data_IF_013044724745
#
_entry.id   IF_013044724745
#
_cell.length_a   1.000
_cell.length_b   1.000
_cell.length_c   1.000
_cell.angle_alpha   90.00
_cell.angle_beta   90.00
_cell.angle_gamma   90.00
#
_symmetry.space_group_name_H-M   'P 1'
#
loop_
_entity.id
_entity.type
_entity.pdbx_description
1 polymer ?
#
# COMPACT_ATOMS: atom_id res chain seq x y z
N UNK A 1 48.67 -11.26 4.37
CA UNK A 1 47.42 -11.17 3.66
C UNK A 1 46.70 -12.86 3.13
N UNK A 2 47.36 -13.71 2.77
CA UNK A 2 46.66 -14.93 2.31
C UNK A 2 45.91 -15.68 3.43
N UNK A 3 47.04 -15.67 4.49
CA UNK A 3 46.32 -16.36 5.84
C UNK A 3 44.94 -15.55 6.50
N UNK A 4 45.09 -14.14 6.35
CA UNK A 4 44.17 -13.50 7.05
C UNK A 4 42.79 -13.97 6.02
N UNK A 5 42.70 -14.03 5.23
CA UNK A 5 41.58 -14.49 4.01
C UNK A 5 41.40 -14.91 3.61
N UNK A 6 42.27 -16.39 4.47
CA UNK A 6 41.86 -17.98 4.55
C UNK A 6 40.75 -17.60 5.76
N UNK A 7 41.43 -17.16 6.64
CA UNK A 7 40.16 -16.77 8.36
C UNK A 7 39.42 -16.27 8.16
N UNK A 8 39.39 -15.27 7.70
CA UNK A 8 38.34 -14.48 7.83
C UNK A 8 36.60 -15.38 6.67
N UNK A 9 37.27 -15.92 5.63
CA UNK A 9 36.26 -16.75 5.04
C UNK A 9 36.14 -18.52 5.43
N UNK A 10 37.12 -18.77 6.79
CA UNK A 10 36.58 -19.96 7.42
C UNK A 10 35.47 -19.49 8.35
N UNK A 11 35.56 -17.74 8.94
CA UNK A 11 34.16 -16.95 9.67
C UNK A 11 33.19 -16.92 8.88
N UNK A 12 33.08 -16.57 7.72
CA UNK A 12 31.98 -16.46 6.57
C UNK A 12 31.43 -18.00 6.47
N UNK A 13 32.20 -18.94 6.25
CA UNK A 13 31.46 -20.53 6.05
C UNK A 13 30.63 -20.50 7.88
N UNK A 14 31.62 -20.39 8.69
CA UNK A 14 30.89 -20.35 9.87
C UNK A 14 29.38 -20.12 10.33
N UNK A 15 29.46 -18.51 9.62
CA UNK A 15 28.51 -17.65 9.47
C UNK A 15 27.15 -18.10 8.58
N UNK A 16 27.73 -19.00 7.80
CA UNK A 16 26.83 -19.24 6.38
C UNK A 16 25.62 -20.60 6.74
N UNK A 17 26.77 -21.45 8.24
CA UNK A 17 26.41 -22.86 8.67
C UNK A 17 25.32 -22.69 9.71
N UNK A 18 25.56 -21.41 10.62
CA UNK A 18 24.50 -20.87 12.15
C UNK A 18 23.68 -20.45 11.04
N UNK A 19 23.21 -19.64 9.79
CA UNK A 19 22.14 -19.45 9.73
C UNK A 19 21.25 -20.36 9.39
N UNK A 20 21.61 -21.21 8.20
CA UNK A 20 21.17 -22.64 7.70
C UNK A 20 20.28 -23.97 9.25
N UNK A 21 21.43 -23.72 9.73
CA UNK A 21 21.01 -24.77 10.87
C UNK A 21 19.58 -24.17 12.10
N UNK A 22 19.73 -22.55 11.77
CA UNK A 22 18.35 -21.97 12.27
C UNK A 22 17.25 -21.97 11.45
N UNK A 23 17.70 -21.88 10.28
CA UNK A 23 16.11 -21.88 9.16
C UNK A 23 15.46 -23.40 9.78
N UNK A 24 16.76 -24.20 9.55
CA UNK A 24 15.96 -25.72 9.66
C UNK A 24 15.40 -26.02 11.21
N UNK A 25 15.84 -25.49 12.11
CA UNK A 25 15.12 -25.44 13.52
C UNK A 25 13.81 -25.03 13.47
N UNK A 26 13.77 -23.73 12.78
CA UNK A 26 12.34 -22.97 12.81
C UNK A 26 11.54 -23.66 11.86
N UNK A 27 11.84 -23.98 10.42
CA UNK A 27 10.89 -24.86 10.24
C UNK A 27 10.98 -25.93 10.87
N UNK A 28 11.17 -26.99 11.47
CA UNK A 28 10.88 -27.93 12.10
C UNK A 28 9.44 -27.57 13.13
N UNK A 29 10.73 -26.14 14.17
CA UNK A 29 9.42 -25.61 14.74
C UNK A 29 7.98 -25.19 14.48
N UNK A 30 7.61 -24.30 13.67
CA UNK A 30 6.33 -23.76 13.32
C UNK A 30 5.87 -24.25 12.26
N UNK A 31 6.67 -25.35 11.70
CA UNK A 31 5.88 -26.13 10.44
C UNK A 31 5.04 -25.58 9.47
N UNK A 32 5.57 -24.13 9.04
CA UNK A 32 5.45 -23.35 8.13
C UNK A 32 6.17 -23.74 6.98
N UNK A 33 4.95 -23.49 5.36
CA UNK A 33 5.41 -23.67 4.44
C UNK A 33 6.69 -22.40 3.75
N UNK A 34 7.60 -22.48 3.36
CA UNK A 34 8.61 -21.30 3.08
C UNK A 34 7.96 -20.26 2.21
N UNK A 35 6.81 -20.95 1.26
CA UNK A 35 6.25 -20.54 0.35
C UNK A 35 4.55 -19.45 0.84
N UNK A 36 4.70 -19.68 2.41
CA UNK A 36 3.97 -18.71 2.98
C UNK A 36 4.13 -17.77 3.13
N UNK A 37 3.80 -16.38 3.13
CA UNK A 37 4.12 -14.79 3.64
C UNK A 37 3.55 -14.87 5.01
N UNK A 38 4.82 -15.06 5.52
CA UNK A 38 4.52 -14.57 7.33
C UNK A 38 4.36 -13.07 7.26
N UNK A 39 3.23 -12.77 7.87
CA UNK A 39 2.79 -11.36 8.15
C UNK A 39 3.27 -10.63 9.31
N UNK A 40 3.50 -12.17 10.37
CA UNK A 40 4.55 -11.03 11.52
C UNK A 40 5.90 -10.56 10.79
N UNK A 41 6.73 -11.36 9.89
CA UNK A 41 8.21 -11.01 9.30
C UNK A 41 7.49 -9.68 8.67
N UNK A 42 6.78 -9.22 7.81
CA UNK A 42 6.20 -8.48 6.64
C UNK A 42 6.12 -7.10 8.05
N UNK A 43 5.15 -6.91 8.87
CA UNK A 43 4.86 -6.27 9.53
C UNK A 43 6.14 -5.81 10.99
N UNK A 44 7.03 -7.00 10.82
CA UNK A 44 8.79 -6.44 11.52
C UNK A 44 9.39 -5.60 10.50
N UNK A 45 9.29 -5.80 9.15
CA UNK A 45 10.32 -5.76 8.32
C UNK A 45 9.83 -3.79 8.05
N UNK A 46 8.55 -3.75 8.26
CA UNK A 46 8.43 -2.58 8.52
C UNK A 46 8.28 -1.57 9.40
N UNK A 47 8.22 -2.27 10.72
CA UNK A 47 7.93 -1.26 11.97
C UNK A 47 8.88 -1.63 12.92
N UNK A 48 10.46 -3.11 12.19
CA UNK A 48 11.13 -3.39 13.66
C UNK A 48 12.54 -2.74 13.72
N UNK A 49 12.45 -2.97 15.06
CA UNK A 49 14.31 -2.37 14.89
C UNK A 49 15.29 -3.37 14.27
N UNK A 50 15.99 -2.29 13.67
CA UNK A 50 17.27 -2.44 12.65
C UNK A 50 18.79 -2.36 13.43
N UNK A 51 19.27 -3.55 13.25
CA UNK A 51 20.18 -4.01 13.65
C UNK A 51 21.30 -3.84 12.85
N UNK A 52 22.65 -3.12 13.11
CA UNK A 52 23.83 -3.58 12.10
C UNK A 52 23.95 -4.96 11.45
N UNK A 53 24.19 -4.67 10.02
CA UNK A 53 24.56 -5.76 9.70
C UNK A 53 25.50 -6.77 10.41
N UNK A 54 26.68 -6.24 10.31
CA UNK A 54 27.97 -6.82 11.17
C UNK A 54 27.10 -7.68 12.64
N UNK A 55 26.77 -7.02 13.02
CA UNK A 55 25.72 -7.60 14.35
C UNK A 55 24.80 -9.38 13.90
N UNK A 56 24.09 -8.69 12.67
CA UNK A 56 23.18 -9.48 11.88
C UNK A 56 24.12 -11.34 11.30
N UNK A 57 25.03 -10.78 10.60
CA UNK A 57 26.14 -11.40 10.06
C UNK A 57 27.07 -12.19 11.24
N UNK A 58 27.08 -11.74 11.97
CA UNK A 58 28.19 -12.46 13.43
C UNK A 58 29.79 -11.70 13.01
N UNK A 59 29.71 -10.86 12.15
CA UNK A 59 31.23 -10.41 11.75
C UNK A 59 31.74 -9.29 11.47
N UNK A 60 32.09 -8.76 12.69
CA UNK A 60 32.94 -7.22 12.42
C UNK A 60 33.47 -7.07 11.64
N UNK A 61 32.92 -5.45 11.13
CA UNK A 61 33.59 -4.59 10.07
C UNK A 61 34.78 -4.84 10.12
N UNK A 62 35.76 -4.44 11.24
CA UNK A 62 36.71 -4.29 11.28
C UNK A 62 37.98 -5.76 10.82
N UNK A 63 37.09 -7.19 10.83
CA UNK A 63 37.93 -8.26 10.27
C UNK A 63 37.74 -7.94 8.71
N UNK A 64 37.18 -6.90 7.77
CA UNK A 64 36.88 -6.69 6.47
C UNK A 64 37.96 -6.01 5.84
N UNK A 65 39.46 -6.16 5.47
CA UNK A 65 40.33 -5.88 5.40
C UNK A 65 40.42 -4.67 4.19
N UNK A 66 40.92 -3.09 4.35
CA UNK A 66 40.85 -2.33 3.20
C UNK A 66 41.21 -2.55 1.90
N UNK A 67 40.49 -2.51 0.52
CA UNK A 67 40.68 -2.91 -0.60
C UNK A 67 41.62 -2.40 -1.37
N UNK A 68 42.44 -1.64 -0.49
CA UNK A 68 43.80 -1.16 -0.83
C UNK A 68 45.18 -2.18 -0.76
N UNK A 69 44.79 -2.71 0.16
CA UNK A 69 45.93 -3.51 0.51
C UNK A 69 46.21 -5.37 -0.08
N UNK A 70 44.81 -4.93 -0.95
CA UNK A 70 44.47 -6.88 -1.56
C UNK A 70 44.92 -6.66 -2.63
N UNK A 71 45.28 -7.65 -2.95
CA UNK A 71 45.93 -7.83 -5.14
C UNK A 71 44.20 -8.39 -5.37
N UNK A 72 44.16 -8.29 -6.35
CA UNK A 72 42.83 -8.87 -7.47
C UNK A 72 42.34 -10.13 -7.51
N UNK A 73 43.07 -11.18 -7.24
CA UNK A 73 42.38 -12.13 -6.81
C UNK A 73 41.93 -12.19 -5.65
N UNK A 74 42.66 -11.85 -4.67
CA UNK A 74 41.99 -11.76 -3.28
C UNK A 74 40.98 -10.78 -3.44
N UNK A 75 40.75 -9.63 -4.01
CA UNK A 75 39.41 -8.92 -3.68
C UNK A 75 38.15 -9.62 -4.63
N UNK A 76 38.46 -10.16 -5.97
CA UNK A 76 37.76 -10.89 -6.61
C UNK A 76 36.82 -12.46 -5.16
N UNK A 77 38.34 -13.03 -4.72
CA UNK A 77 37.31 -13.68 -3.70
C UNK A 77 36.84 -13.34 -2.94
N UNK A 78 37.19 -12.37 -2.03
CA UNK A 78 36.26 -11.83 -0.99
C UNK A 78 34.97 -11.12 -1.74
N UNK A 79 34.49 -10.27 -2.60
CA UNK A 79 33.52 -9.56 -3.28
C UNK A 79 32.46 -11.14 -3.20
N UNK A 80 33.28 -12.05 -4.03
CA UNK A 80 32.00 -13.43 -4.24
C UNK A 80 31.72 -14.24 -2.90
N UNK A 81 32.65 -13.95 -1.95
CA UNK A 81 32.45 -14.34 -0.66
C UNK A 81 30.92 -14.01 0.08
N UNK A 82 31.81 -11.95 0.29
CA UNK A 82 30.55 -11.37 0.47
C UNK A 82 29.22 -11.39 0.32
N UNK A 83 28.92 -11.78 -1.19
CA UNK A 83 27.53 -11.88 -2.27
C UNK A 83 27.29 -13.11 -1.51
N UNK A 84 28.13 -14.34 -1.75
CA UNK A 84 26.97 -15.65 -1.07
C UNK A 84 26.97 -15.62 0.22
N UNK A 85 27.33 -14.72 1.45
CA UNK A 85 26.82 -14.99 2.68
C UNK A 85 26.01 -14.07 2.93
N UNK A 86 25.63 -12.90 2.26
CA UNK A 86 25.00 -11.94 2.17
C UNK A 86 23.12 -12.66 1.68
N UNK A 87 23.60 -13.50 0.58
CA UNK A 87 22.44 -14.06 -0.02
C UNK A 87 21.59 -15.41 0.65
N UNK A 88 22.99 -16.09 1.71
CA UNK A 88 22.41 -16.80 3.02
C UNK A 88 21.43 -16.56 3.97
N UNK A 89 21.82 -15.30 3.96
CA UNK A 89 20.68 -14.10 5.13
C UNK A 89 19.70 -13.46 4.39
N UNK A 90 19.32 -13.56 2.94
CA UNK A 90 18.35 -13.03 2.12
C UNK A 90 18.41 -11.54 1.77
N UNK A 91 20.38 -11.36 1.68
CA UNK A 91 20.32 -9.80 1.52
C UNK A 91 20.89 -10.22 -0.01
N UNK A 92 20.27 -9.38 -1.00
CA UNK A 92 20.96 -9.19 -2.26
C UNK A 92 20.87 -8.17 -2.66
N UNK A 93 22.83 -7.94 -3.26
CA UNK A 93 22.91 -6.94 -3.31
C UNK A 93 22.85 -6.08 -4.81
N UNK A 94 21.84 -5.43 -5.37
CA UNK A 94 21.98 -4.78 -6.36
C UNK A 94 23.21 -4.45 -6.91
N UNK A 95 23.88 -4.54 -8.05
CA UNK A 95 24.86 -4.22 -8.99
C UNK A 95 24.10 -4.37 -10.19
N UNK A 96 24.75 -3.44 -10.96
CA UNK A 96 24.86 -2.80 -12.34
C UNK A 96 25.60 -4.05 -12.98
N UNK A 97 25.04 -4.11 -14.17
CA UNK A 97 26.49 -5.72 -14.66
C UNK A 97 27.93 -5.07 -15.15
N UNK A 98 28.62 -6.11 -14.82
CA UNK A 98 29.99 -5.77 -15.27
C UNK A 98 30.41 -5.19 -14.27
N UNK A 99 30.32 -4.25 -12.73
CA UNK A 99 30.89 -3.86 -12.05
C UNK A 99 32.09 -4.29 -11.24
N UNK A 100 33.03 -4.10 -11.50
CA UNK A 100 34.49 -4.76 -11.25
C UNK A 100 34.46 -5.32 -9.42
N UNK A 101 35.19 -6.56 -9.57
CA UNK A 101 35.33 -6.88 -8.23
C UNK A 101 35.89 -5.87 -6.97
N UNK A 102 36.95 -5.38 -7.67
CA UNK A 102 37.07 -4.53 -6.11
C UNK A 102 36.15 -3.06 -6.15
N UNK A 103 34.94 -2.43 -6.69
CA UNK A 103 34.39 -1.75 -6.37
C UNK A 103 33.02 -2.25 -5.55
N UNK A 104 32.37 -4.02 -6.34
CA UNK A 104 31.94 -4.81 -5.13
C UNK A 104 32.30 -4.84 -4.04
N UNK A 105 33.44 -5.35 -3.34
CA UNK A 105 34.21 -5.49 -2.35
C UNK A 105 34.03 -4.55 -1.66
N UNK A 106 34.35 -3.43 -2.17
CA UNK A 106 34.11 -2.18 -1.42
C UNK A 106 33.20 -1.27 -1.14
N UNK A 107 31.83 -1.54 -1.68
CA UNK A 107 30.74 -1.41 -1.54
C UNK A 107 30.25 -2.28 -0.45
N UNK A 108 30.08 -3.59 -0.28
CA UNK A 108 29.62 -4.73 0.69
C UNK A 108 30.36 -4.01 2.20
N UNK A 109 32.14 -3.39 2.01
CA UNK A 109 32.65 -3.32 2.70
C UNK A 109 31.67 -1.89 3.84
N UNK A 110 31.90 -1.11 2.93
CA UNK A 110 31.01 0.48 3.24
C UNK A 110 29.61 0.11 3.96
N UNK A 111 29.13 -1.12 3.66
CA UNK A 111 27.45 -1.33 3.99
C UNK A 111 27.31 -2.11 5.21
N UNK A 112 28.58 -2.55 5.52
CA UNK A 112 28.97 -3.66 5.97
C UNK A 112 27.93 -3.13 8.16
N UNK A 113 27.93 -2.02 8.34
CA UNK A 113 27.28 -1.80 9.33
C UNK A 113 26.20 -0.52 9.20
N UNK A 114 25.37 -0.88 8.40
CA UNK A 114 24.10 -0.37 7.62
C UNK A 114 22.90 -1.01 8.84
N UNK A 115 22.08 -0.40 9.00
CA UNK A 115 20.89 -0.56 9.92
C UNK A 115 20.15 -1.60 8.46
N UNK A 116 20.03 -3.04 9.24
CA UNK A 116 19.40 -3.97 8.22
C UNK A 116 18.32 -4.28 8.96
N UNK A 117 17.28 -5.17 8.56
CA UNK A 117 16.28 -5.84 8.96
C UNK A 117 16.56 -7.49 8.34
N UNK A 118 16.83 -8.54 9.43
CA UNK A 118 16.79 -9.93 8.73
C UNK A 118 15.15 -10.39 8.18
N UNK A 119 15.21 -11.14 7.66
CA UNK A 119 14.28 -11.49 7.49
C UNK A 119 14.59 -13.09 7.28
N UNK A 120 13.76 -14.15 7.40
CA UNK A 120 13.89 -15.36 7.23
C UNK A 120 13.15 -16.26 6.04
N UNK A 121 12.50 -15.33 5.29
CA UNK A 121 11.93 -15.41 3.90
C UNK A 121 11.60 -14.18 2.91
N UNK A 122 11.71 -14.60 1.91
CA UNK A 122 11.83 -13.18 0.82
C UNK A 122 12.90 -12.82 0.49
N UNK A 123 12.52 -11.85 -0.28
CA UNK A 123 14.33 -11.20 -0.35
C UNK A 123 14.74 -9.53 -0.17
N UNK A 124 15.45 -9.44 0.51
CA UNK A 124 15.89 -8.14 0.67
C UNK A 124 17.00 -7.49 0.07
N UNK A 125 16.30 -6.70 -1.33
CA UNK A 125 17.49 -6.14 -1.87
C UNK A 125 17.87 -4.88 -1.27
N UNK A 126 19.42 -5.09 -1.65
CA UNK A 126 20.08 -3.69 -0.87
C UNK A 126 20.79 -2.70 -2.17
N UNK A 127 20.15 -1.64 -2.40
CA UNK A 127 20.38 -0.50 -3.25
C UNK A 127 21.63 -0.11 -2.98
N UNK A 128 22.70 0.41 -3.32
CA UNK A 128 23.62 1.44 -3.09
C UNK A 128 23.56 2.71 -3.96
N UNK A 129 22.40 2.89 -4.84
CA UNK A 129 22.09 3.96 -5.32
C UNK A 129 21.20 5.02 -4.58
N UNK A 130 20.99 6.15 -4.88
CA UNK A 130 19.97 7.35 -4.02
C UNK A 130 19.55 8.01 -5.18
N UNK A 131 19.46 7.24 -6.58
CA UNK A 131 18.94 7.62 -8.07
C UNK A 131 19.65 9.11 -8.64
N UNK A 132 21.12 9.61 -7.15
CA UNK A 132 21.25 10.65 -7.91
C UNK A 132 22.36 10.43 -8.57
N UNK A 133 22.16 10.93 -10.28
CA UNK A 133 23.18 11.29 -11.32
C UNK A 133 24.15 11.91 -10.73
N UNK A 134 24.51 12.92 -10.22
CA UNK A 134 25.59 13.51 -10.05
C UNK A 134 26.57 12.37 -8.63
N UNK A 135 25.72 12.05 -7.85
CA UNK A 135 26.81 11.23 -7.38
C UNK A 135 26.35 9.55 -7.00
N UNK A 136 26.49 9.00 -8.15
CA UNK A 136 26.28 7.86 -9.26
C UNK A 136 27.43 7.42 -8.23
N UNK A 137 27.03 6.04 -7.40
CA UNK A 137 27.96 4.95 -6.47
C UNK A 137 29.16 3.82 -7.95
N UNK A 138 28.46 3.93 -9.05
CA UNK A 138 28.88 3.34 -10.42
C UNK A 138 29.22 4.38 -11.82
N UNK A 139 29.50 5.38 -11.80
CA UNK A 139 29.44 6.30 -13.02
C UNK A 139 29.56 5.59 -13.79
N UNK A 140 30.66 4.45 -13.75
CA UNK A 140 31.17 3.94 -15.68
C UNK A 140 30.53 2.50 -15.80
N UNK A 141 29.91 2.41 -14.58
CA UNK A 141 28.82 0.95 -14.92
C UNK A 141 27.75 0.99 -14.93
N UNK A 142 27.13 2.14 -14.53
CA UNK A 142 25.55 2.21 -14.52
C UNK A 142 24.88 3.24 -15.54
N UNK A 143 24.44 2.86 -16.08
CA UNK A 143 23.46 3.96 -17.38
C UNK A 143 22.05 4.34 -16.41
N UNK A 144 21.63 3.79 -16.00
CA UNK A 144 20.18 3.34 -15.16
C UNK A 144 19.26 4.90 -15.50
N UNK A 145 20.18 5.95 -14.54
CA UNK A 145 19.86 7.29 -14.44
C UNK A 145 19.46 7.68 -15.69
N UNK A 146 20.39 7.48 -16.74
CA UNK A 146 20.34 7.79 -17.90
C UNK A 146 19.05 7.15 -19.00
N UNK A 147 19.00 5.77 -19.35
CA UNK A 147 17.57 5.56 -19.30
C UNK A 147 16.30 5.58 -18.75
N UNK A 148 16.64 6.17 -17.33
CA UNK A 148 15.79 6.43 -16.83
C UNK A 148 14.96 7.77 -17.42
N UNK A 149 15.90 9.40 -17.23
CA UNK A 149 15.93 9.97 -18.36
C UNK A 149 15.57 9.97 -19.75
N UNK A 150 15.60 8.69 -20.32
CA UNK A 150 15.44 8.68 -22.18
C UNK A 150 14.13 8.40 -21.90
N UNK A 151 13.46 7.39 -20.93
CA UNK A 151 12.21 6.93 -20.45
C UNK A 151 11.36 8.50 -20.13
N UNK A 152 11.92 9.20 -19.31
CA UNK A 152 10.87 10.36 -18.90
C UNK A 152 10.90 11.16 -20.17
N UNK A 153 11.73 11.49 -21.03
CA UNK A 153 11.79 12.34 -22.49
C UNK A 153 10.95 11.84 -23.72
N UNK A 154 10.58 10.19 -23.49
CA UNK A 154 9.46 9.72 -24.21
C UNK A 154 8.55 10.33 -24.54
N UNK A 155 7.67 11.29 -23.50
CA UNK A 155 6.33 11.78 -22.64
C UNK A 155 6.26 13.29 -23.41
N UNK A 156 6.51 13.93 -24.34
CA UNK A 156 6.28 15.44 -24.84
C UNK A 156 5.92 15.05 -26.56
N UNK A 157 4.92 14.89 -26.74
CA UNK A 157 4.59 15.65 -28.04
C UNK A 157 3.14 14.84 -28.61
N UNK A 158 2.07 15.70 -29.40
CA UNK A 158 0.68 15.28 -29.19
C UNK A 158 0.27 14.80 -30.58
N UNK A 159 -1.35 14.61 -30.82
CA UNK A 159 -1.39 13.98 -32.05
C UNK A 159 -3.23 14.43 -31.94
N UNK A 160 -4.06 14.48 -33.32
CA UNK A 160 -4.92 14.80 -33.14
C UNK A 160 -6.00 13.97 -33.83
N UNK A 161 -7.59 14.02 -33.96
CA UNK A 161 -8.41 13.26 -33.56
C UNK A 161 -9.13 12.03 -34.44
N UNK A 162 -10.12 11.37 -33.86
CA UNK A 162 -11.42 10.62 -34.74
C UNK A 162 -11.42 9.15 -34.29
N UNK A 163 -11.93 8.48 -34.01
CA UNK A 163 -12.25 7.29 -33.60
C UNK A 163 -12.20 6.42 -32.58
N UNK A 164 -12.98 5.30 -31.83
CA UNK A 164 -13.07 4.88 -30.55
C UNK A 164 -12.28 3.68 -30.41
N UNK A 165 -11.81 3.83 -29.20
CA UNK A 165 -10.25 3.11 -28.60
C UNK A 165 -9.96 1.90 -29.06
N UNK A 166 -11.11 0.85 -28.31
CA UNK A 166 -10.28 -0.77 -28.80
C UNK A 166 -10.19 -1.04 -30.30
N UNK A 167 -11.09 -0.72 -31.10
CA UNK A 167 -11.45 -1.21 -32.51
C UNK A 167 -11.07 -0.07 -33.64
N UNK A 168 -9.98 0.76 -32.92
CA UNK A 168 -8.98 1.76 -33.52
C UNK A 168 -7.83 1.28 -33.56
N UNK A 169 -6.83 0.59 -32.78
CA UNK A 169 -6.23 0.35 -32.79
C UNK A 169 -5.56 -0.99 -33.23
N UNK A 170 -6.50 -1.96 -33.58
CA UNK A 170 -6.20 -3.35 -34.35
C UNK A 170 -6.30 -3.04 -35.89
N UNK A 171 -7.20 -1.93 -36.31
CA UNK A 171 -7.64 -1.50 -37.70
C UNK A 171 -6.13 -0.41 -38.33
N UNK A 172 -5.51 0.25 -37.45
CA UNK A 172 -4.20 0.91 -37.76
C UNK A 172 -2.58 0.35 -37.78
N UNK A 173 -2.58 -0.68 -36.76
CA UNK A 173 -1.47 -1.53 -36.78
C UNK A 173 -0.33 -0.77 -36.24
N UNK A 174 -0.94 -0.18 -34.89
CA UNK A 174 -0.32 0.78 -33.91
C UNK A 174 -0.09 0.10 -32.37
N UNK A 175 1.01 -0.55 -31.98
CA UNK A 175 1.11 -0.88 -30.84
C UNK A 175 1.36 -0.31 -29.24
N UNK A 176 2.17 0.51 -29.66
CA UNK A 176 2.69 1.36 -28.20
C UNK A 176 2.50 3.13 -28.00
N UNK A 177 2.40 3.58 -26.68
CA UNK A 177 3.01 4.88 -26.23
C UNK A 177 1.66 5.63 -26.18
N UNK A 178 2.42 7.29 -26.46
CA UNK A 178 1.34 8.56 -25.71
C UNK A 178 0.12 8.25 -26.35
N UNK A 179 -0.08 8.20 -27.54
CA UNK A 179 -1.52 8.27 -28.18
C UNK A 179 -2.45 8.00 -27.06
N UNK A 180 -2.02 6.66 -26.02
CA UNK A 180 -3.36 6.35 -25.26
C UNK A 180 -3.35 7.35 -23.89
N UNK A 181 -2.59 8.17 -23.54
CA UNK A 181 -2.49 9.22 -22.41
C UNK A 181 -3.62 9.92 -22.70
N UNK A 182 -2.91 10.48 -23.98
CA UNK A 182 -4.26 11.88 -24.83
C UNK A 182 -5.48 11.26 -24.69
N UNK A 183 -5.62 10.32 -25.13
CA UNK A 183 -7.16 9.70 -25.15
C UNK A 183 -7.48 9.71 -24.17
N UNK A 184 -7.20 9.41 -22.85
CA UNK A 184 -7.78 9.24 -21.92
C UNK A 184 -8.05 10.31 -21.07
N UNK A 185 -6.99 11.20 -21.44
CA UNK A 185 -6.99 13.09 -20.66
C UNK A 185 -7.83 13.62 -21.37
N UNK A 186 -8.31 13.35 -23.15
CA UNK A 186 -9.75 14.14 -23.51
C UNK A 186 -10.96 12.90 -23.20
N UNK A 187 -11.22 11.83 -22.33
CA UNK A 187 -12.13 11.11 -22.10
C UNK A 187 -12.24 11.69 -21.04
N UNK A 188 -11.26 11.93 -20.19
CA UNK A 188 -11.38 12.63 -18.31
C UNK A 188 -12.07 13.94 -18.85
N UNK A 189 -11.59 14.89 -19.82
CA UNK A 189 -11.92 16.49 -19.92
C UNK A 189 -13.56 16.29 -20.44
N UNK A 190 -13.47 15.66 -21.50
CA UNK A 190 -14.87 15.56 -22.14
C UNK A 190 -16.22 14.87 -21.47
N UNK A 191 -15.54 14.19 -20.34
CA UNK A 191 -16.54 13.95 -19.60
C UNK A 191 -18.04 14.67 -19.20
N UNK A 192 -19.29 13.94 -19.16
CA UNK A 192 -20.59 14.51 -18.99
C UNK A 192 -20.74 14.87 -17.95
N UNK A 193 -20.20 15.85 -16.83
CA UNK A 193 -20.00 16.33 -15.92
C UNK A 193 -21.87 16.40 -15.30
N UNK A 194 -22.47 16.91 -16.14
CA UNK A 194 -24.01 17.73 -16.20
C UNK A 194 -25.16 16.90 -15.40
N UNK A 195 -24.76 15.53 -15.80
CA UNK A 195 -25.84 14.26 -15.37
C UNK A 195 -25.01 14.10 -13.73
N UNK A 196 -23.99 14.85 -13.68
CA UNK A 196 -22.85 14.15 -11.94
C UNK A 196 -23.80 14.86 -10.68
N UNK A 197 -23.66 14.09 -9.79
CA UNK A 197 -24.07 15.14 -8.47
C UNK A 197 -22.55 15.46 -7.96
N UNK A 198 -22.12 16.37 -8.31
CA UNK A 198 -20.55 17.17 -7.19
C UNK A 198 -20.31 16.56 -5.97
N UNK A 199 -19.42 15.95 -5.91
CA UNK A 199 -19.22 15.51 -4.29
C UNK A 199 -19.69 13.96 -3.84
N UNK A 200 -21.31 13.26 -4.37
CA UNK A 200 -21.65 12.37 -4.22
C UNK A 200 -21.05 11.37 -3.52
N UNK A 201 -19.86 10.74 -3.91
CA UNK A 201 -19.18 9.90 -3.63
C UNK A 201 -18.16 10.26 -2.31
N UNK A 202 -17.94 11.57 -2.03
CA UNK A 202 -17.49 11.82 -0.85
C UNK A 202 -17.63 11.10 0.70
N UNK A 203 -18.72 10.72 0.87
CA UNK A 203 -19.70 10.38 2.19
C UNK A 203 -20.52 9.28 1.56
N UNK A 204 -20.08 8.44 0.28
CA UNK A 204 -21.29 7.24 0.29
C UNK A 204 -20.67 6.03 0.79
N UNK A 205 -21.15 4.96 1.32
CA UNK A 205 -20.75 3.74 1.60
C UNK A 205 -20.34 2.56 0.66
N UNK A 206 -19.87 3.15 -0.42
CA UNK A 206 -19.24 2.54 -1.83
C UNK A 206 -19.71 1.41 -2.16
N UNK A 207 -21.20 1.22 -1.50
CA UNK A 207 -21.66 0.11 -2.14
C UNK A 207 -22.61 0.43 -3.58
N UNK A 208 -22.02 0.29 -3.98
CA UNK A 208 -22.25 0.67 -5.57
C UNK A 208 -23.32 -0.46 -5.89
N UNK A 209 -23.18 -1.57 -6.18
CA UNK A 209 -24.15 -2.35 -6.59
C UNK A 209 -25.56 -2.37 -6.03
N UNK A 210 -25.35 -2.00 -5.17
CA UNK A 210 -26.82 -0.96 -3.81
C UNK A 210 -27.13 0.35 -4.21
N UNK A 211 -26.49 0.62 -5.05
CA UNK A 211 -26.67 2.43 -4.69
C UNK A 211 -27.81 2.88 -5.83
N UNK A 212 -28.30 3.33 -5.75
CA UNK A 212 -29.53 4.19 -6.81
C UNK A 212 -28.97 5.43 -7.86
N UNK A 213 -27.72 5.76 -7.29
CA UNK A 213 -26.94 7.21 -7.70
C UNK A 213 -26.28 6.58 -8.43
N UNK A 214 -25.74 5.34 -9.22
CA UNK A 214 -24.88 5.08 -10.30
C UNK A 214 -24.79 5.92 -11.73
N UNK A 215 -25.81 6.11 -11.63
CA UNK A 215 -26.02 6.86 -13.08
C UNK A 215 -25.80 8.16 -13.00
N UNK A 216 -25.42 9.20 -11.69
CA UNK A 216 -25.15 10.48 -11.26
C UNK A 216 -23.73 10.22 -10.54
N UNK A 217 -22.76 9.20 -10.64
CA UNK A 217 -21.64 9.06 -9.69
C UNK A 217 -20.29 9.33 -11.05
N UNK A 218 -20.03 10.59 -10.69
CA UNK A 218 -18.83 10.07 -11.50
C UNK A 218 -17.84 9.24 -11.40
N UNK A 219 -17.40 8.48 -10.18
CA UNK A 219 -16.63 7.93 -9.39
C UNK A 219 -17.03 6.02 -10.55
N UNK A 220 -18.36 6.01 -10.31
CA UNK A 220 -18.76 4.77 -10.82
C UNK A 220 -18.77 4.94 -12.28
N UNK A 221 -19.13 5.69 -12.64
CA UNK A 221 -19.14 5.76 -14.60
C UNK A 221 -18.07 5.69 -14.82
N UNK A 222 -16.78 6.10 -13.96
CA UNK A 222 -15.52 6.14 -14.58
C UNK A 222 -14.95 4.71 -14.09
N UNK A 223 -15.15 4.11 -12.89
CA UNK A 223 -14.62 2.88 -13.06
C UNK A 223 -15.69 1.87 -13.87
N UNK A 224 -17.16 1.64 -14.30
CA UNK A 224 -17.77 1.07 -14.78
C UNK A 224 -17.02 0.88 -16.58
N UNK A 225 -16.52 2.31 -16.89
CA UNK A 225 -16.51 2.42 -18.19
C UNK A 225 -14.59 1.98 -18.34
N UNK A 226 -13.75 1.89 -17.28
CA UNK A 226 -12.54 1.19 -17.36
C UNK A 226 -12.81 -0.23 -17.32
N UNK A 227 -13.60 -1.06 -16.01
CA UNK A 227 -13.96 -2.31 -15.84
C UNK A 227 -13.95 -2.93 -17.45
N UNK A 228 -15.12 -2.27 -18.31
CA UNK A 228 -15.90 -2.67 -19.32
C UNK A 228 -14.69 -2.67 -20.27
N UNK A 229 -13.68 -1.56 -20.49
CA UNK A 229 -12.47 -1.73 -21.08
C UNK A 229 -11.35 -3.14 -20.79
N UNK A 230 -11.19 -3.11 -19.58
CA UNK A 230 -10.44 -4.08 -19.18
C UNK A 230 -10.83 -5.67 -18.77
N UNK A 231 -12.11 -5.77 -19.10
CA UNK A 231 -12.38 -7.43 -19.60
C UNK A 231 -12.03 -8.07 -20.74
N UNK A 232 -11.57 -7.39 -21.60
CA UNK A 232 -10.93 -7.89 -22.98
C UNK A 232 -9.14 -8.54 -23.05
N UNK A 233 -8.67 -8.33 -21.56
CA UNK A 233 -7.06 -8.86 -21.60
C UNK A 233 -6.54 -9.22 -20.00
N UNK A 234 -5.35 -9.51 -19.86
CA UNK A 234 -5.06 -10.54 -19.37
C UNK A 234 -4.38 -9.46 -18.14
N UNK A 235 -4.08 -10.56 -17.23
CA UNK A 235 -3.40 -10.01 -15.67
C UNK A 235 -2.54 -8.52 -15.86
N UNK A 236 -1.41 -8.31 -16.94
CA UNK A 236 -0.44 -7.53 -17.01
C UNK A 236 -1.13 -6.23 -17.27
N UNK A 237 -2.55 -6.28 -17.74
CA UNK A 237 -3.21 -4.80 -18.45
C UNK A 237 -3.19 -4.03 -17.38
N UNK A 238 -3.57 -4.71 -16.46
CA UNK A 238 -4.05 -3.51 -14.90
C UNK A 238 -2.98 -2.68 -14.56
N UNK A 239 -1.62 -3.14 -14.40
CA UNK A 239 -0.55 -2.75 -13.94
C UNK A 239 -0.45 -1.11 -15.35
N UNK A 240 -0.15 -1.95 -16.48
CA UNK A 240 -0.33 -0.84 -17.66
C UNK A 240 -0.99 0.15 -17.52
N UNK A 241 -2.56 0.01 -17.29
CA UNK A 241 -3.57 0.93 -16.87
C UNK A 241 -3.50 2.05 -16.00
N UNK A 242 -2.70 1.36 -14.77
CA UNK A 242 -2.90 2.08 -13.60
C UNK A 242 -1.62 3.36 -14.04
N UNK A 243 -0.79 2.63 -14.94
CA UNK A 243 0.43 3.49 -15.18
C UNK A 243 0.45 5.00 -15.96
N UNK A 244 -0.76 4.48 -16.74
CA UNK A 244 -1.72 5.08 -17.82
C UNK A 244 -2.18 6.49 -17.22
N UNK A 245 -2.90 5.60 -16.10
CA UNK A 245 -4.19 6.81 -15.72
C UNK A 245 -3.14 7.98 -14.28
N UNK A 246 -2.04 7.51 -13.68
CA UNK A 246 -1.40 8.16 -12.85
C UNK A 246 -0.45 9.54 -13.90
N UNK A 247 0.07 8.70 -15.49
CA UNK A 247 0.78 10.00 -16.13
C UNK A 247 -0.30 10.90 -16.70
N UNK A 248 -1.65 10.56 -17.22
CA UNK A 248 -3.02 11.61 -17.54
C UNK A 248 -2.83 12.39 -16.65
N UNK A 249 -3.27 11.99 -15.49
CA UNK A 249 -3.63 12.86 -13.91
C UNK A 249 -2.58 13.66 -14.03
N UNK A 250 -1.15 13.31 -14.05
CA UNK A 250 0.19 14.01 -14.01
C UNK A 250 0.30 15.11 -14.99
N UNK A 251 0.40 15.10 -15.87
CA UNK A 251 -0.32 16.00 -17.08
C UNK A 251 -1.26 16.94 -16.84
N UNK A 252 -2.20 16.32 -16.15
CA UNK A 252 -3.74 17.60 -16.07
C UNK A 252 -3.66 18.47 -14.97
N UNK A 253 -2.58 18.05 -14.09
CA UNK A 253 -2.02 18.75 -12.69
C UNK A 253 -1.18 19.62 -13.55
N UNK A 254 -0.10 19.41 -13.85
CA UNK A 254 0.61 20.00 -14.60
C UNK A 254 0.39 21.46 -15.07
N UNK A 255 -0.90 21.00 -16.07
CA UNK A 255 -1.55 22.01 -17.17
C UNK A 255 -2.44 23.26 -16.23
N UNK A 256 -3.30 22.39 -14.98
CA UNK A 256 -3.75 23.65 -13.86
C UNK A 256 -2.66 24.57 -13.49
N UNK A 257 -1.76 23.63 -13.14
CA UNK A 257 -0.60 24.51 -12.27
C UNK A 257 -0.08 25.90 -12.88
N UNK A 258 0.32 25.45 -14.41
CA UNK A 258 1.06 26.56 -15.43
C UNK A 258 -0.49 27.93 -15.44
N UNK A 259 -1.68 26.77 -15.78
CA UNK A 259 -3.22 28.02 -15.73
C UNK A 259 -2.87 29.02 -14.33
N UNK A 260 -2.46 28.42 -13.24
CA UNK A 260 -2.89 29.24 -12.15
C UNK A 260 -1.70 29.87 -11.67
N UNK A 261 -0.65 29.61 -12.19
CA UNK A 261 0.64 29.94 -12.11
C UNK A 261 1.43 29.64 -10.56
N UNK A 262 1.36 28.11 -10.27
CA UNK A 262 1.56 27.40 -9.13
C UNK A 262 3.02 27.54 -9.42
N UNK A 263 3.68 27.51 -8.73
CA UNK A 263 5.27 26.94 -8.90
C UNK A 263 5.46 26.37 -7.54
N UNK A 264 5.91 24.98 -7.43
CA UNK A 264 6.34 24.40 -6.41
C UNK A 264 7.95 24.80 -5.93
N UNK A 265 8.10 25.14 -4.93
CA UNK A 265 9.10 25.44 -4.64
C UNK A 265 9.89 24.68 -3.46
N UNK A 266 9.38 23.31 -3.16
CA UNK A 266 9.98 22.53 -2.50
C UNK A 266 8.99 20.83 -2.19
N UNK A 267 9.21 20.01 -3.00
CA UNK A 267 8.79 19.01 -2.00
C UNK A 267 9.10 18.31 -0.93
N UNK A 268 8.54 19.08 0.36
CA UNK A 268 8.40 18.51 1.58
C UNK A 268 8.06 17.19 1.60
N UNK A 269 8.95 16.19 1.65
CA UNK A 269 8.32 14.89 1.96
C UNK A 269 7.42 14.57 3.48
N UNK A 270 6.55 13.76 3.67
CA UNK A 270 5.09 13.92 3.95
C UNK A 270 6.16 13.76 5.71
N UNK A 271 5.75 14.58 6.48
CA UNK A 271 5.63 14.07 7.99
C UNK A 271 5.69 13.11 8.47
N UNK A 272 6.90 11.66 9.14
CA UNK A 272 6.39 10.58 9.85
C UNK A 272 5.21 10.55 10.26
N UNK A 273 4.80 12.01 10.83
CA UNK A 273 3.54 11.60 12.01
C UNK A 273 2.11 11.35 11.36
N UNK A 274 1.97 11.71 9.61
CA UNK A 274 0.87 11.79 9.06
C UNK A 274 0.24 10.31 9.51
N UNK A 275 0.74 9.04 10.30
CA UNK A 275 -0.09 8.15 9.78
C UNK A 275 -0.58 6.98 11.08
N UNK A 276 -0.08 7.45 12.47
CA UNK A 276 -0.83 7.38 13.62
C UNK A 276 -1.38 8.35 13.88
N UNK A 277 -3.13 7.89 13.68
CA UNK A 277 -4.32 8.15 14.23
C UNK A 277 -4.23 7.70 15.85
N UNK A 278 -3.68 7.80 16.76
CA UNK A 278 -3.89 7.56 18.18
C UNK A 278 -4.99 7.97 19.01
N UNK A 279 -6.18 8.03 18.39
CA UNK A 279 -7.50 8.57 19.05
C UNK A 279 -8.02 7.09 19.69
N UNK A 280 -8.72 7.25 20.82
CA UNK A 280 -9.48 6.23 21.30
C UNK A 280 -10.68 5.86 20.58
N UNK A 281 -11.44 6.57 19.64
CA UNK A 281 -12.45 6.22 19.06
C UNK A 281 -12.17 5.29 17.69
N UNK A 282 -11.33 5.45 17.60
CA UNK A 282 -10.15 4.59 16.55
C UNK A 282 -10.25 3.38 16.76
N UNK A 283 -9.08 3.40 17.93
CA UNK A 283 -8.99 2.48 18.51
C UNK A 283 -10.27 1.73 18.95
N UNK A 284 -11.12 2.06 19.37
CA UNK A 284 -11.77 1.52 19.81
C UNK A 284 -13.12 0.54 18.94
N UNK A 285 -12.93 1.12 17.83
CA UNK A 285 -13.94 1.05 16.38
C UNK A 285 -12.99 -0.53 15.51
N UNK A 286 -11.87 -0.24 16.04
CA UNK A 286 -10.93 -1.24 15.42
C UNK A 286 -10.82 -2.36 16.22
N UNK A 287 -11.00 -2.68 17.65
CA UNK A 287 -11.75 -3.73 18.76
C UNK A 287 -12.78 -4.55 17.95
N UNK A 288 -14.20 -3.40 17.43
CA UNK A 288 -15.04 -4.08 16.58
C UNK A 288 -15.05 -4.72 15.55
N UNK A 289 -14.42 -4.25 14.77
CA UNK A 289 -13.75 -4.87 13.14
C UNK A 289 -13.13 -5.79 13.50
N UNK A 290 -11.73 -6.01 14.48
CA UNK A 290 -11.19 -7.40 14.52
C UNK A 290 -12.16 -8.67 15.18
N UNK A 291 -13.11 -8.23 16.14
CA UNK A 291 -13.77 -9.05 16.81
C UNK A 291 -15.19 -10.01 15.73
N UNK A 292 -15.16 -8.87 14.71
CA UNK A 292 -16.29 -9.34 14.11
C UNK A 292 -15.31 -10.31 12.75
N UNK A 293 -14.25 -9.94 12.40
CA UNK A 293 -13.34 -10.68 11.63
C UNK A 293 -12.82 -12.11 12.25
N UNK A 294 -13.02 -12.20 13.70
CA UNK A 294 -12.63 -13.27 14.31
C UNK A 294 -13.76 -14.16 14.51
N UNK A 295 -14.88 -13.79 14.53
CA UNK A 295 -16.56 -14.47 14.08
C UNK A 295 -16.32 -15.27 13.15
N UNK A 296 -16.24 -14.26 12.07
CA UNK A 296 -15.98 -14.80 10.65
C UNK A 296 -15.07 -15.83 10.38
N UNK A 297 -13.60 -15.69 10.96
CA UNK A 297 -13.23 -16.87 10.52
C UNK A 297 -13.03 -18.29 11.33
N UNK A 298 -13.97 -18.10 12.57
CA UNK A 298 -14.45 -19.22 12.94
C UNK A 298 -15.45 -19.90 12.13
N UNK A 299 -16.10 -19.28 11.26
CA UNK A 299 -17.18 -19.80 10.14
C UNK A 299 -18.69 -19.58 10.97
N UNK A 300 -18.58 -18.69 12.12
CA UNK A 300 -19.97 -18.55 12.54
C UNK A 300 -21.01 -18.38 11.34
N UNK A 301 -20.52 -17.41 10.85
CA UNK A 301 -21.29 -16.60 9.43
C UNK A 301 -21.81 -17.98 8.81
N UNK A 302 -20.88 -18.97 8.44
CA UNK A 302 -21.68 -19.83 7.59
C UNK A 302 -22.44 -20.89 7.98
N UNK A 303 -22.14 -21.19 8.99
CA UNK A 303 -23.51 -21.65 10.63
C UNK A 303 -24.95 -21.28 10.22
N UNK A 304 -24.86 -20.00 10.69
CA UNK A 304 -25.82 -19.08 10.43
C UNK A 304 -26.13 -18.74 9.41
N UNK A 305 -25.97 -18.87 8.50
CA UNK A 305 -26.02 -18.71 6.74
C UNK A 305 -26.99 -20.31 6.67
N UNK A 306 -26.05 -20.92 6.45
CA UNK A 306 -26.90 -22.68 6.03
C UNK A 306 -28.03 -22.89 7.48
N UNK A 307 -28.09 -22.47 8.21
CA UNK A 307 -28.99 -23.27 9.11
C UNK A 307 -30.61 -22.82 8.96
N UNK A 308 -30.79 -22.39 8.09
CA UNK A 308 -31.93 -22.05 7.44
C UNK A 308 -32.38 -21.79 5.93
N UNK A 309 -31.82 -21.93 5.09
CA UNK A 309 -31.59 -20.84 3.55
C UNK A 309 -32.13 -19.19 3.84
N UNK A 310 -32.54 -18.89 4.49
CA UNK A 310 -32.79 -17.80 4.97
C UNK A 310 -32.22 -16.27 4.48
N UNK A 311 -32.60 -15.76 3.30
CA UNK A 311 -32.31 -14.56 2.54
C UNK A 311 -32.41 -13.35 3.40
N UNK A 312 -32.44 -13.37 4.28
CA UNK A 312 -32.51 -12.05 5.65
C UNK A 312 -30.98 -12.52 6.50
N UNK A 313 -30.55 -13.45 6.68
CA UNK A 313 -29.77 -14.17 7.35
C UNK A 313 -28.37 -13.38 6.59
N UNK A 314 -28.77 -14.00 4.98
CA UNK A 314 -27.66 -13.67 4.13
C UNK A 314 -27.16 -11.93 3.87
N UNK A 315 -28.42 -10.94 3.93
CA UNK A 315 -28.50 -9.35 3.77
C UNK A 315 -27.96 -9.13 5.09
N UNK A 316 -28.19 -9.58 6.26
CA UNK A 316 -27.91 -9.00 7.22
C UNK A 316 -26.73 -9.07 7.58
N UNK A 317 -25.92 -10.61 7.07
CA UNK A 317 -24.65 -11.11 6.90
C UNK A 317 -23.55 -10.00 6.25
N UNK A 318 -24.27 -9.82 5.53
CA UNK A 318 -23.72 -8.89 3.75
C UNK A 318 -23.38 -7.58 4.15
N UNK A 319 -24.34 -7.18 5.10
CA UNK A 319 -24.78 -5.74 5.88
C UNK A 319 -23.11 -5.46 7.06
N UNK A 320 -22.84 -6.80 7.78
CA UNK A 320 -22.09 -7.05 8.62
C UNK A 320 -21.00 -6.93 8.64
N UNK A 321 -20.85 -7.37 7.02
CA UNK A 321 -19.33 -7.55 6.53
C UNK A 321 -18.93 -6.68 5.68
N UNK A 322 -19.44 -5.79 5.24
CA UNK A 322 -19.51 -4.90 4.58
C UNK A 322 -19.05 -3.67 5.55
N UNK A 323 -19.92 -3.50 6.42
CA UNK A 323 -19.63 -2.21 7.19
C UNK A 323 -18.07 -2.44 8.53
N UNK A 324 -17.69 -3.94 8.96
CA UNK A 324 -17.29 -3.97 10.10
C UNK A 324 -15.67 -3.50 9.96
N UNK A 325 -14.78 -3.19 8.60
CA UNK A 325 -13.84 -2.83 8.55
C UNK A 325 -14.08 -0.72 8.01
N UNK A 326 -15.17 -0.88 6.97
CA UNK A 326 -15.37 0.68 6.90
C UNK A 326 -16.06 1.65 7.72
N UNK A 327 -16.40 0.76 8.94
CA UNK A 327 -16.47 1.64 10.41
C UNK A 327 -15.30 2.88 10.84
N UNK A 328 -14.37 1.53 10.91
CA UNK A 328 -13.16 2.32 11.23
C UNK A 328 -12.41 3.16 10.25
N UNK A 329 -12.13 3.09 8.88
CA UNK A 329 -11.46 3.57 7.97
C UNK A 329 -12.61 5.00 8.02
N UNK A 330 -13.62 4.67 7.85
CA UNK A 330 -14.28 6.61 8.29
C UNK A 330 -14.31 6.88 9.30
N UNK A 331 -14.01 6.28 10.36
CA UNK A 331 -14.02 7.11 12.13
C UNK A 331 -12.92 7.39 12.18
N UNK A 332 -11.10 7.03 11.61
CA UNK A 332 -10.21 7.28 11.23
C UNK A 332 -10.29 8.74 10.28
N UNK A 333 -10.83 8.49 9.64
CA UNK A 333 -10.81 9.65 8.47
C UNK A 333 -11.47 11.01 9.09
N UNK A 334 -12.74 10.75 9.72
CA UNK A 334 -13.05 12.21 10.71
C UNK A 334 -12.15 12.33 11.70
N UNK A 335 -11.24 11.14 12.27
CA UNK A 335 -10.32 12.07 13.40
C UNK A 335 -8.56 12.06 12.72
N UNK A 336 -8.67 11.77 11.73
CA UNK A 336 -7.52 12.62 11.12
C UNK A 336 -7.48 13.87 10.97
N UNK A 337 -8.15 15.11 10.36
CA UNK A 337 -8.64 16.45 10.37
C UNK A 337 -8.63 16.81 11.56
N UNK A 338 -8.49 16.44 13.19
CA UNK A 338 -8.63 16.87 14.22
C UNK A 338 -7.56 17.13 15.12
N UNK A 339 -6.51 16.69 14.75
CA UNK A 339 -5.02 16.93 15.11
C UNK A 339 -4.17 18.05 14.32
N UNK A 340 -4.03 18.10 13.13
CA UNK A 340 -3.74 18.74 12.12
C UNK A 340 -3.72 20.23 11.79
N UNK A 341 -5.01 21.12 12.63
CA UNK A 341 -5.83 22.16 12.31
C UNK A 341 -5.78 23.26 13.90
N UNK A 342 -4.50 22.70 14.54
CA UNK A 342 -4.01 23.57 15.77
C UNK A 342 -3.54 25.15 15.25
N UNK A 343 -2.79 24.80 14.18
CA UNK A 343 -2.00 25.96 13.95
C UNK A 343 -2.50 26.87 12.70
N UNK A 344 -3.69 26.49 11.79
CA UNK A 344 -4.25 26.73 10.60
C UNK A 344 -5.61 27.67 11.17
N UNK A 345 -5.38 28.62 11.89
CA UNK A 345 -7.15 29.42 12.15
C UNK A 345 -7.81 29.62 11.07
N UNK A 346 -8.55 29.23 11.01
CA UNK A 346 -9.86 29.32 10.32
C UNK A 346 -10.09 28.61 8.56
N UNK A 347 -9.72 27.07 8.86
CA UNK A 347 -10.98 26.52 7.53
C UNK A 347 -11.70 25.46 8.04
N UNK A 348 -13.00 26.57 7.78
CA UNK A 348 -14.23 25.52 7.95
C UNK A 348 -14.52 24.21 7.18
N UNK A 349 -13.60 24.59 6.07
CA UNK A 349 -13.62 22.70 5.68
C UNK A 349 -12.86 21.67 5.88
N UNK A 350 -12.22 21.86 7.55
CA UNK A 350 -11.76 20.51 8.17
C UNK A 350 -12.88 20.05 8.87
N UNK A 351 -13.53 20.99 9.61
CA UNK A 351 -14.56 20.86 10.39
C UNK A 351 -15.64 20.08 9.66
N UNK A 352 -15.92 20.47 8.59
CA UNK A 352 -17.36 19.81 7.42
C UNK A 352 -16.89 18.59 6.55
N UNK A 353 -15.68 17.92 6.31
CA UNK A 353 -15.08 16.81 6.22
C UNK A 353 -14.93 15.76 7.02
N UNK A 354 -14.37 16.15 8.66
CA UNK A 354 -14.92 15.56 9.67
C UNK A 354 -16.28 15.06 9.77
N UNK A 355 -17.01 16.01 9.99
CA UNK A 355 -18.72 15.27 10.38
C UNK A 355 -18.66 15.16 9.22
N UNK A 356 -18.70 15.21 7.97
CA UNK A 356 -19.59 14.11 6.71
C UNK A 356 -18.95 12.88 6.97
N UNK A 357 -17.66 12.57 7.29
CA UNK A 357 -16.83 10.98 7.43
C UNK A 357 -17.75 10.84 8.91
N UNK A 358 -17.59 11.23 10.03
CA UNK A 358 -18.44 10.74 11.29
C UNK A 358 -20.05 10.41 10.76
N UNK A 359 -20.52 11.37 9.90
CA UNK A 359 -22.08 11.11 9.82
C UNK A 359 -22.39 9.44 8.91
N UNK A 360 -21.63 9.27 7.71
CA UNK A 360 -21.55 8.15 7.22
C UNK A 360 -21.26 7.01 7.84
N UNK A 361 -20.03 6.95 9.35
CA UNK A 361 -19.78 6.16 10.09
C UNK A 361 -20.84 5.82 10.63
N UNK A 362 -21.69 6.79 11.14
CA UNK A 362 -22.94 7.13 12.00
C UNK A 362 -23.82 5.99 11.14
N UNK A 363 -24.00 6.36 10.39
CA UNK A 363 -25.14 5.73 9.46
C UNK A 363 -24.98 3.72 9.21
N UNK A 364 -23.53 4.14 8.97
CA UNK A 364 -23.14 2.44 8.97
C UNK A 364 -23.05 1.59 10.18
N UNK A 365 -22.48 2.43 11.45
CA UNK A 365 -23.00 1.41 12.73
C UNK A 365 -24.67 1.60 13.17
N UNK A 366 -25.39 2.08 12.58
CA UNK A 366 -26.91 2.44 13.19
C UNK A 366 -27.25 0.72 11.77
N UNK A 367 -26.74 0.88 10.71
CA UNK A 367 -26.56 -0.82 9.93
C UNK A 367 -26.95 -1.61 10.31
N UNK A 368 -25.30 -2.08 10.52
CA UNK A 368 -24.77 -2.91 11.55
C UNK A 368 -25.51 -3.10 12.78
N UNK A 369 -25.92 -2.33 13.94
CA UNK A 369 -26.54 -2.60 15.18
C UNK A 369 -28.49 -3.34 14.35
N UNK A 370 -29.05 -2.76 13.29
CA UNK A 370 -30.03 -3.29 12.80
C UNK A 370 -30.01 -4.87 12.36
N UNK A 371 -28.75 -5.31 11.54
CA UNK A 371 -28.33 -6.37 10.92
C UNK A 371 -28.06 -7.74 11.85
N UNK A 372 -27.37 -7.10 13.12
CA UNK A 372 -27.25 -7.90 14.77
C UNK A 372 -28.35 -8.51 15.46
N UNK A 373 -29.01 -7.26 15.24
CA UNK A 373 -30.71 -7.27 15.90
C UNK A 373 -31.72 -8.39 15.11
N UNK A 374 -31.78 -8.23 13.54
CA UNK A 374 -32.19 -9.97 13.15
C UNK A 374 -30.92 -11.04 12.93
N UNK A 375 -30.02 -10.80 13.51
CA UNK A 375 -29.37 -12.01 14.05
C UNK A 375 -29.65 -12.90 15.23
N UNK A 376 -29.83 -11.56 16.18
CA UNK A 376 -30.20 -11.95 17.44
C UNK A 376 -31.53 -12.69 17.49
N UNK A 377 -32.79 -12.16 16.72
CA UNK A 377 -34.39 -12.18 16.67
C UNK A 377 -34.02 -13.92 16.43
N UNK A 378 -33.59 -15.08 15.66
CA UNK A 378 -33.41 -15.61 15.07
C UNK A 378 -32.33 -16.91 15.57
N UNK A 379 -31.25 -16.59 15.90
CA UNK A 379 -30.17 -16.86 16.14
C UNK A 379 -29.89 -17.49 17.85
N UNK A 380 -30.86 -17.48 18.91
CA UNK A 380 -30.37 -17.74 20.13
C UNK A 380 -29.14 -18.08 20.96
N UNK A 381 -28.56 -19.04 19.98
CA UNK A 381 -27.57 -20.05 20.78
C UNK A 381 -26.08 -18.87 20.52
N UNK A 382 -26.52 -17.95 19.32
CA UNK A 382 -25.16 -17.00 19.89
C UNK A 382 -25.36 -15.40 20.41
N UNK A 383 -26.80 -15.46 21.23
CA UNK A 383 -27.27 -14.65 21.88
C UNK A 383 -26.00 -13.66 22.43
N UNK A 384 -25.19 -14.38 23.43
CA UNK A 384 -24.48 -13.74 24.09
C UNK A 384 -23.18 -12.58 23.20
N UNK A 385 -22.89 -13.82 22.53
CA UNK A 385 -21.90 -13.26 21.22
C UNK A 385 -22.50 -11.61 20.18
N UNK A 386 -23.85 -12.23 20.18
CA UNK A 386 -24.27 -10.54 19.13
C UNK A 386 -24.76 -10.03 20.40
N UNK A 387 -25.05 -9.89 21.09
CA UNK A 387 -25.15 -8.57 22.01
C UNK A 387 -23.99 -8.42 22.69
N UNK A 388 -22.47 -8.97 22.68
CA UNK A 388 -21.08 -8.15 22.81
C UNK A 388 -20.77 -7.84 21.54
N UNK A 389 -21.67 -7.23 20.37
CA UNK A 389 -21.46 -6.30 19.33
C UNK A 389 -22.30 -5.62 19.10
N UNK A 390 -23.60 -5.61 19.48
CA UNK A 390 -24.54 -4.58 19.43
C UNK A 390 -24.03 -3.81 20.74
N UNK A 391 -24.21 -4.13 22.00
CA UNK A 391 -23.01 -3.51 23.19
C UNK A 391 -21.98 -2.87 22.44
N UNK A 392 -21.03 -2.97 21.52
CA UNK A 392 -19.78 -1.88 21.47
C UNK A 392 -20.64 -0.95 20.40
N UNK A 393 -21.16 -1.27 19.38
CA UNK A 393 -21.96 -0.51 18.26
C UNK A 393 -22.32 0.82 18.59
N UNK A 394 -23.44 0.05 20.14
CA UNK A 394 -24.45 1.35 20.77
C UNK A 394 -23.26 2.03 21.83
N UNK A 395 -22.08 1.64 22.45
CA UNK A 395 -21.04 2.68 22.64
C UNK A 395 -20.50 3.30 21.54
N UNK A 396 -20.05 2.97 20.56
CA UNK A 396 -19.41 3.34 19.56
C UNK A 396 -20.39 4.51 19.05
N UNK A 397 -21.28 4.42 18.73
CA UNK A 397 -22.68 5.54 18.13
C UNK A 397 -22.26 6.41 18.92
N UNK A 398 -22.73 6.02 20.55
CA UNK A 398 -22.77 7.50 21.56
C UNK A 398 -21.16 8.26 21.57
N UNK A 399 -19.96 7.69 21.59
CA UNK A 399 -18.73 7.75 21.17
C UNK A 399 -18.92 8.68 19.89
N UNK A 400 -19.05 8.83 18.93
CA UNK A 400 -19.14 9.21 17.97
C UNK A 400 -19.73 10.84 17.87
N UNK A 401 -21.26 10.38 18.04
CA UNK A 401 -22.00 11.55 18.70
C UNK A 401 -21.23 12.32 19.42
N UNK A 402 -20.80 12.09 20.68
CA UNK A 402 -20.06 12.88 21.52
C UNK A 402 -18.43 13.78 20.64
N UNK A 403 -17.96 13.03 20.21
CA UNK A 403 -16.79 13.67 19.81
C UNK A 403 -17.00 14.39 18.18
N UNK A 404 -18.20 14.21 17.69
CA UNK A 404 -18.81 15.15 16.44
C UNK A 404 -19.76 15.91 16.78
N UNK A 405 -20.63 16.52 17.34
CA UNK A 405 -22.10 16.79 17.65
C UNK A 405 -22.86 17.68 16.33
N UNK A 406 -21.81 17.99 15.59
CA UNK A 406 -22.68 18.81 14.14
C UNK A 406 -23.02 17.47 12.80
N UNK A 407 -22.50 16.18 13.26
CA UNK A 407 -22.12 15.29 12.13
C UNK A 407 -23.66 14.67 11.82
N UNK A 408 -24.52 14.76 12.53
CA UNK A 408 -26.00 14.37 11.67
C UNK A 408 -26.59 15.86 10.89
N UNK A 409 -26.10 16.66 11.30
CA UNK A 409 -26.82 18.16 10.50
C UNK A 409 -25.56 18.41 9.26
N UNK A 410 -24.70 17.75 8.84
CA UNK A 410 -24.01 17.55 7.87
C UNK A 410 -24.86 16.86 6.64
N UNK A 411 -24.80 17.80 5.66
CA UNK A 411 -26.11 17.13 4.50
C UNK A 411 -25.12 16.35 3.58
N UNK A 412 -25.18 15.16 3.42
CA UNK A 412 -24.43 14.54 2.18
C UNK A 412 -24.26 14.87 0.81
N UNK A 413 -23.90 15.23 -0.08
CA UNK A 413 -24.33 16.15 -1.56
C UNK A 413 -24.98 14.73 -2.05
N UNK A 414 -26.02 15.25 -3.28
CA UNK A 414 -27.08 14.23 -3.39
C UNK A 414 -27.90 12.98 -2.48
N UNK A 415 -27.57 12.42 -1.25
CA UNK A 415 -28.22 11.56 -0.34
C UNK A 415 -28.54 12.10 0.76
N UNK A 416 -28.21 13.39 1.04
CA UNK A 416 -29.17 13.39 2.53
C UNK A 416 -30.33 15.06 1.57
N UNK A 417 -30.22 15.24 0.61
CA UNK A 417 -30.82 16.31 -0.19
C UNK A 417 -32.56 15.84 -0.73
#
# INVERSE_FOLDING_TARGET
MNKYIEQLIEQFDESKKRIVSQEEAMYIIKGTNPDEIDFEEVENYIYGERTPLSEILGIDKSSLPDDSLLDDKQVETLALECEELWNCYNFYADFPENVPPRLRYRKFRESWDEPSMYMSSGHSHFEFCNYDKEECPFPEYCNKCSELEEEYKLYENPVQPGDTISDFIEKQGVTDGPGRVKVLKEKIKDFDHAKCIPGIHNYCDRWCERCQFTGNCTVFLFEKDISESNQQSNGNDFLDYLSLMFEATGEILSEQMNKFNVEFHEIVPPHPDFMHIDHPLVKFSAGYSEKVNNWYRSGCFDVINKENQNEINCEATEVILWYHLFITAKLERACLDFKDFEEFEEYDGAQYDSNGSAKIAMIAIKRSIAAWGLLLEKHLNHEDEIYSFLKILGELLGKTKTAFPDAECFIRPGLDE
#
